data_IF_071323975954
#
_entry.id   IF_071323975954
#
_cell.length_a   1.000
_cell.length_b   1.000
_cell.length_c   1.000
_cell.angle_alpha   90.00
_cell.angle_beta   90.00
_cell.angle_gamma   90.00
#
_symmetry.space_group_name_H-M   'P 1'
#
loop_
_entity.id
_entity.type
_entity.pdbx_description
1 polymer ?
#
# COMPACT_ATOMS: atom_id res chain seq x y z
N UNK A 1 -16.84 1.44 -7.54
CA UNK A 1 -17.08 0.18 -6.10
C UNK A 1 -17.17 1.39 -4.93
N UNK A 2 -18.34 1.18 -4.31
CA UNK A 2 -18.70 1.97 -2.82
C UNK A 2 -18.56 1.12 -2.15
N UNK A 3 -17.80 1.26 -0.79
CA UNK A 3 -17.63 0.62 0.40
C UNK A 3 -18.76 1.34 1.31
N UNK A 4 -19.33 -0.08 1.84
CA UNK A 4 -20.51 0.31 1.99
C UNK A 4 -20.71 -0.26 3.76
N UNK A 5 -19.45 -0.94 3.90
CA UNK A 5 -19.14 -1.15 5.86
C UNK A 5 -17.37 -1.22 6.02
N UNK A 6 -17.45 -0.61 6.92
CA UNK A 6 -16.21 -1.18 7.56
C UNK A 6 -15.30 -2.07 7.59
N UNK A 7 -16.00 -3.43 8.02
CA UNK A 7 -15.30 -4.37 8.31
C UNK A 7 -14.67 -5.01 6.40
N UNK A 8 -16.19 -4.52 5.46
CA UNK A 8 -15.66 -4.98 4.39
C UNK A 8 -14.26 -4.41 3.88
N UNK A 9 -14.20 -3.45 4.97
CA UNK A 9 -13.38 -1.95 3.92
C UNK A 9 -11.76 -2.90 4.44
N UNK A 10 -11.61 -3.04 6.20
CA UNK A 10 -10.72 -3.59 6.79
C UNK A 10 -10.65 -4.77 6.01
N UNK A 11 -11.49 -5.99 5.67
CA UNK A 11 -10.91 -7.47 5.49
C UNK A 11 -10.37 -7.13 3.22
N UNK A 12 -10.68 -6.23 2.74
CA UNK A 12 -10.19 -5.89 1.76
C UNK A 12 -8.95 -4.93 1.99
N UNK A 13 -8.71 -3.96 2.76
CA UNK A 13 -7.83 -3.59 2.47
C UNK A 13 -6.68 -4.61 3.34
N UNK A 14 -6.80 -5.51 4.32
CA UNK A 14 -5.81 -6.24 4.79
C UNK A 14 -5.29 -7.38 3.63
N UNK A 15 -5.78 -7.91 2.43
CA UNK A 15 -5.45 -8.17 1.67
C UNK A 15 -4.49 -7.88 0.45
N UNK A 16 -5.43 -6.41 0.78
CA UNK A 16 -3.88 -5.52 -0.16
C UNK A 16 -2.64 -5.70 0.29
N UNK A 17 -2.58 -5.31 1.99
CA UNK A 17 -1.50 -5.20 2.83
C UNK A 17 -0.63 -6.39 2.71
N UNK A 18 -1.19 -7.70 2.79
CA UNK A 18 -0.58 -8.92 2.54
C UNK A 18 -0.08 -9.09 1.56
N UNK A 19 -0.48 -8.28 0.34
CA UNK A 19 0.53 -8.58 -1.40
C UNK A 19 1.69 -7.43 -1.12
N UNK A 20 1.14 -5.98 -0.53
CA UNK A 20 2.28 -5.32 -0.01
C UNK A 20 3.74 -6.17 0.62
N UNK A 21 3.41 -6.33 1.95
CA UNK A 21 4.25 -7.38 2.21
C UNK A 21 5.31 -8.49 1.99
N UNK A 22 4.47 -9.20 1.34
CA UNK A 22 5.23 -9.94 -0.06
C UNK A 22 6.06 -9.60 -0.58
N UNK A 23 6.04 -8.38 -1.13
CA UNK A 23 6.88 -7.69 -2.34
C UNK A 23 8.35 -7.04 -1.09
N UNK A 24 7.68 -6.61 0.20
CA UNK A 24 9.04 -6.52 1.01
C UNK A 24 9.91 -7.10 1.61
N UNK A 25 8.69 -8.27 1.58
CA UNK A 25 9.69 -9.69 2.56
C UNK A 25 10.66 -10.06 1.50
N UNK A 26 11.04 -10.07 0.16
CA UNK A 26 11.65 -9.98 -0.73
C UNK A 26 13.22 -9.10 -0.68
N UNK A 27 12.59 -8.06 -0.83
CA UNK A 27 13.78 -6.80 -0.66
C UNK A 27 15.01 -7.06 -0.09
N UNK A 28 16.19 -7.51 -0.51
CA UNK A 28 17.77 -7.73 -0.03
C UNK A 28 17.80 -6.26 0.76
N UNK A 29 18.39 -6.66 2.24
CA UNK A 29 18.49 -5.04 2.93
C UNK A 29 19.56 -4.30 2.18
N UNK A 30 20.55 -4.98 2.02
CA UNK A 30 21.81 -3.95 1.03
C UNK A 30 20.66 -3.07 -0.20
N UNK A 31 19.72 -3.07 -0.64
CA UNK A 31 18.99 -2.87 -1.59
C UNK A 31 18.04 -1.31 -1.46
N UNK A 32 17.84 -1.27 -0.06
CA UNK A 32 17.03 -0.42 0.55
C UNK A 32 17.54 0.60 0.37
N UNK A 33 18.49 1.27 -0.23
CA UNK A 33 18.89 2.89 -0.36
C UNK A 33 18.91 2.80 -2.03
N UNK A 34 18.47 1.98 -3.10
CA UNK A 34 18.53 2.10 -3.98
C UNK A 34 17.29 2.84 -4.86
N UNK A 35 17.94 3.26 -6.01
CA UNK A 35 16.98 4.44 -6.28
C UNK A 35 17.25 4.24 -8.21
N UNK A 36 16.61 3.88 -9.28
CA UNK A 36 16.27 4.18 -10.44
C UNK A 36 17.15 5.30 -11.11
N UNK A 37 16.87 6.35 -10.62
CA UNK A 37 17.57 8.01 -10.49
C UNK A 37 17.97 8.58 -9.68
N UNK A 38 19.33 9.63 -9.38
CA UNK A 38 19.47 10.65 -8.47
C UNK A 38 18.14 11.42 -8.56
N UNK A 39 18.19 11.84 -7.87
CA UNK A 39 16.65 12.54 -6.68
C UNK A 39 15.49 11.42 -6.81
N UNK A 40 15.20 10.45 -7.07
CA UNK A 40 14.15 9.74 -6.65
C UNK A 40 13.93 8.91 -5.76
N UNK A 41 12.73 8.77 -5.38
CA UNK A 41 12.46 7.71 -4.20
C UNK A 41 13.59 6.60 -4.40
N UNK A 42 14.44 5.90 -2.97
CA UNK A 42 14.68 4.74 -2.78
C UNK A 42 13.79 4.38 -2.73
N UNK A 43 14.25 2.97 -2.32
CA UNK A 43 13.20 1.58 -1.96
C UNK A 43 12.59 1.54 -0.52
N UNK A 44 13.48 2.12 0.22
CA UNK A 44 13.52 2.91 1.79
C UNK A 44 12.66 3.89 1.57
N UNK A 45 12.84 4.72 0.44
CA UNK A 45 11.48 5.43 0.95
C UNK A 45 10.33 5.91 0.37
N UNK A 46 10.30 4.81 -0.25
CA UNK A 46 8.73 3.97 -0.97
C UNK A 46 8.47 3.31 0.09
N UNK A 47 8.88 2.64 0.89
CA UNK A 47 8.35 1.46 2.35
C UNK A 47 8.09 2.77 3.04
N UNK A 48 8.97 3.57 3.64
CA UNK A 48 8.37 5.01 4.48
C UNK A 48 7.18 5.91 4.18
N UNK A 49 7.43 6.52 2.66
CA UNK A 49 6.33 6.68 2.32
C UNK A 49 4.73 6.09 2.37
N UNK A 50 4.38 5.49 1.90
CA UNK A 50 3.57 4.12 1.95
C UNK A 50 3.13 4.29 3.43
N UNK A 51 3.85 3.96 4.74
CA UNK A 51 3.51 4.30 6.08
C UNK A 51 3.10 5.40 6.52
N UNK A 52 4.00 6.58 6.10
CA UNK A 52 3.87 7.58 6.55
C UNK A 52 2.58 8.53 6.11
N UNK A 53 2.34 8.35 4.11
CA UNK A 53 1.04 9.15 4.38
C UNK A 53 -0.19 8.54 4.67
N UNK A 54 -0.05 6.67 4.68
CA UNK A 54 -1.52 6.08 5.19
C UNK A 54 -1.61 6.73 6.90
N UNK A 55 -0.89 7.23 7.53
CA UNK A 55 -1.16 7.13 9.13
C UNK A 55 -0.77 9.03 9.14
N UNK A 56 -0.25 9.55 8.86
CA UNK A 56 -0.21 10.90 8.99
C UNK A 56 -0.93 11.66 7.80
N UNK A 57 -1.05 11.32 6.66
CA UNK A 57 -2.14 11.70 5.94
C UNK A 57 -3.30 11.46 5.82
N UNK A 58 -3.79 9.93 5.66
CA UNK A 58 -5.13 9.54 6.03
C UNK A 58 -5.87 9.20 7.10
N UNK A 59 -4.52 8.80 8.14
CA UNK A 59 -5.14 8.70 9.10
C UNK A 59 -5.79 9.58 9.99
N UNK A 60 -4.93 11.20 10.07
CA UNK A 60 -5.35 11.84 10.64
C UNK A 60 -6.32 12.82 9.59
N UNK A 61 -6.58 13.03 8.27
CA UNK A 61 -7.57 13.18 7.92
C UNK A 61 -9.07 12.70 7.92
N UNK A 62 -8.89 11.40 8.11
CA UNK A 62 -10.04 10.36 8.44
C UNK A 62 -10.53 10.97 9.70
N UNK A 63 -9.45 10.96 10.89
CA UNK A 63 -10.23 11.99 12.22
C UNK A 63 -10.78 12.99 12.00
N UNK A 64 -10.87 13.59 11.19
CA UNK A 64 -10.86 15.00 10.69
C UNK A 64 -9.95 16.24 11.15
N UNK A 65 -9.10 15.78 11.41
CA UNK A 65 -7.39 16.50 11.45
C UNK A 65 -6.86 16.70 10.00
N UNK A 66 -6.02 18.19 10.41
CA UNK A 66 -5.18 18.18 9.54
C UNK A 66 -3.72 17.56 8.97
N UNK A 67 -3.75 16.90 7.66
CA UNK A 67 -2.72 16.23 7.35
C UNK A 67 -1.21 16.70 7.95
N UNK A 68 -0.55 15.92 9.14
CA UNK A 68 0.40 16.08 9.56
C UNK A 68 1.76 15.09 8.67
N UNK A 69 1.93 14.89 7.49
CA UNK A 69 2.57 13.81 6.68
C UNK A 69 3.95 15.07 6.84
N UNK A 70 5.05 13.99 7.50
CA UNK A 70 6.88 14.52 7.96
C UNK A 70 7.47 14.03 6.82
N UNK A 71 7.00 13.49 5.80
CA UNK A 71 8.38 13.21 4.57
C UNK A 71 8.38 11.76 4.57
N UNK A 72 9.32 11.03 4.00
CA UNK A 72 9.60 9.87 4.11
C UNK A 72 11.01 9.68 3.63
N UNK A 73 11.85 10.69 4.68
CA UNK A 73 13.51 10.54 4.77
C UNK A 73 13.80 9.23 5.82
N UNK A 74 15.06 9.27 5.80
CA UNK A 74 15.75 7.85 7.06
C UNK A 74 15.52 8.66 8.86
N UNK A 75 15.32 9.85 8.92
CA UNK A 75 14.95 10.47 10.18
C UNK A 75 13.25 9.47 10.72
N UNK A 76 12.79 8.93 9.97
CA UNK A 76 11.49 8.16 10.22
C UNK A 76 11.94 7.25 10.65
N UNK A 77 12.95 6.07 9.84
CA UNK A 77 13.51 5.10 10.50
C UNK A 77 14.65 4.46 9.28
N UNK A 78 16.01 4.18 9.77
CA UNK A 78 16.90 4.04 8.85
C UNK A 78 17.28 2.54 9.43
N UNK A 79 17.62 1.92 8.04
CA UNK A 79 17.86 0.69 8.07
C UNK A 79 16.65 -0.11 7.54
N UNK A 80 16.88 -1.84 7.38
CA UNK A 80 16.13 -2.51 6.79
C UNK A 80 15.14 -2.79 7.40
N UNK A 81 15.43 -3.70 8.84
CA UNK A 81 14.68 -3.92 9.82
C UNK A 81 13.56 -2.58 10.59
N UNK A 82 14.36 -1.30 10.61
CA UNK A 82 13.24 -0.28 11.42
C UNK A 82 12.79 0.47 10.32
N UNK A 83 12.49 0.21 9.02
CA UNK A 83 12.02 0.53 7.73
C UNK A 83 10.81 -0.44 7.86
N UNK A 84 11.01 -1.49 7.54
CA UNK A 84 9.69 -2.77 7.78
C UNK A 84 8.54 -2.37 9.03
N UNK A 85 9.49 -2.68 9.94
CA UNK A 85 8.95 -1.79 11.45
C UNK A 85 7.86 -1.04 11.54
N UNK A 86 8.05 0.47 11.28
CA UNK A 86 7.96 1.43 10.68
C UNK A 86 6.65 1.68 10.37
N UNK A 87 6.70 1.15 8.95
CA UNK A 87 5.83 0.44 7.91
C UNK A 87 4.34 -0.38 8.69
N UNK A 88 4.97 -1.36 9.76
CA UNK A 88 3.53 -2.56 9.83
C UNK A 88 3.15 -1.63 11.38
N UNK A 89 4.37 -0.72 11.97
CA UNK A 89 3.40 0.29 13.34
C UNK A 89 2.50 1.16 12.68
N UNK A 90 2.77 2.01 11.69
CA UNK A 90 2.43 2.96 10.85
C UNK A 90 0.27 2.41 10.68
N UNK A 91 0.57 1.21 10.24
CA UNK A 91 -0.62 0.15 9.37
C UNK A 91 -1.00 -0.03 11.06
N UNK A 92 -0.56 -0.83 11.56
CA UNK A 92 -1.56 -1.09 13.15
C UNK A 92 -2.42 0.33 13.40
N UNK A 93 -1.79 1.56 13.90
CA UNK A 93 -2.07 3.07 14.20
C UNK A 93 -3.43 3.26 13.14
N UNK A 94 -3.19 3.22 12.25
CA UNK A 94 -4.38 3.32 11.42
C UNK A 94 -5.32 2.48 11.06
N UNK A 95 -4.97 1.10 11.39
CA UNK A 95 -6.20 0.44 11.68
C UNK A 95 -7.03 0.35 12.66
N UNK A 96 -6.74 0.99 13.74
CA UNK A 96 -7.46 0.93 15.03
C UNK A 96 -8.16 2.51 14.63
N UNK A 97 -7.73 3.64 13.97
CA UNK A 97 -8.55 4.62 14.00
C UNK A 97 -9.60 4.14 13.20
N UNK A 98 -9.59 3.40 11.64
CA UNK A 98 -10.43 2.97 10.97
C UNK A 98 -11.66 2.21 11.64
N UNK A 99 -11.14 0.74 12.76
CA UNK A 99 -12.16 0.45 13.71
C UNK A 99 -13.28 1.22 14.39
N UNK A 100 -12.68 2.65 14.81
CA UNK A 100 -13.42 3.35 15.25
C UNK A 100 -14.53 3.83 14.25
N UNK A 101 -14.61 4.04 13.29
CA UNK A 101 -15.37 4.46 12.54
C UNK A 101 -17.16 3.55 12.39
N UNK A 102 -17.86 3.92 12.44
CA UNK A 102 -19.15 3.95 12.06
C UNK A 102 -19.34 3.54 10.57
N UNK A 103 -20.34 2.24 10.20
CA UNK A 103 -20.80 2.36 8.72
C UNK A 103 -21.58 3.81 7.69
N UNK A 104 -21.72 5.02 8.84
CA UNK A 104 -22.30 6.06 8.75
C UNK A 104 -21.23 6.77 8.67
N UNK A 105 -20.13 6.74 9.22
CA UNK A 105 -19.25 7.91 8.93
C UNK A 105 -18.60 7.85 7.24
N UNK A 106 -18.90 6.37 6.64
CA UNK A 106 -18.28 6.32 5.15
C UNK A 106 -18.76 7.33 4.47
N UNK A 107 -20.10 7.60 4.38
CA UNK A 107 -20.89 8.79 4.06
C UNK A 107 -20.42 10.21 4.34
N UNK A 108 -19.60 10.37 5.26
CA UNK A 108 -19.01 11.69 6.28
C UNK A 108 -18.24 12.47 5.35
N UNK A 109 -18.39 14.23 4.96
CA UNK A 109 -17.30 14.54 4.39
C UNK A 109 -16.09 14.58 5.14
N UNK A 110 -14.86 14.52 4.29
CA UNK A 110 -13.46 14.82 5.11
C UNK A 110 -12.80 15.64 4.11
N UNK A 111 -11.83 16.61 5.00
CA UNK A 111 -11.21 17.48 4.05
C UNK A 111 -9.55 16.61 3.47
N UNK A 112 -9.61 16.66 2.05
CA UNK A 112 -8.34 16.63 1.92
C UNK A 112 -6.96 17.37 2.09
N UNK A 113 -5.64 16.95 1.90
CA UNK A 113 -4.60 17.98 2.28
C UNK A 113 -4.71 19.23 1.36
N UNK A 114 -5.33 18.90 0.00
CA UNK A 114 -5.90 20.13 -0.73
C UNK A 114 -7.22 21.06 -0.54
N UNK A 115 -7.57 20.90 0.79
CA UNK A 115 -8.99 21.64 1.50
C UNK A 115 -10.19 21.58 -0.02
N UNK A 116 -10.11 20.42 -0.26
CA UNK A 116 -11.25 19.75 -1.00
C UNK A 116 -12.17 18.70 -0.42
N UNK A 117 -13.52 18.93 -0.26
CA UNK A 117 -14.29 17.95 0.51
C UNK A 117 -14.61 16.79 -0.29
N UNK A 118 -14.12 15.47 0.25
CA UNK A 118 -14.36 14.10 -0.23
C UNK A 118 -15.05 13.44 0.54
N UNK A 119 -15.71 12.23 0.36
CA UNK A 119 -17.05 11.30 1.05
C UNK A 119 -15.80 10.17 1.78
N UNK A 120 -15.57 10.05 2.89
CA UNK A 120 -14.88 9.20 3.18
C UNK A 120 -14.51 7.75 2.71
N UNK A 121 -15.53 7.13 2.25
CA UNK A 121 -15.40 6.11 1.35
C UNK A 121 -14.77 6.17 0.13
N UNK A 122 -14.56 7.19 -0.46
CA UNK A 122 -13.95 7.63 -1.51
C UNK A 122 -11.86 7.49 -1.56
N UNK A 123 -12.09 8.29 -0.28
CA UNK A 123 -10.90 8.59 0.59
C UNK A 123 -10.26 7.40 1.39
N UNK A 124 -10.85 6.66 1.31
CA UNK A 124 -10.42 5.38 1.96
C UNK A 124 -9.83 4.48 0.61
N UNK A 125 -10.72 4.52 -0.35
CA UNK A 125 -10.50 4.04 -1.72
C UNK A 125 -8.88 4.57 -2.30
N UNK A 126 -9.26 5.74 -2.10
CA UNK A 126 -7.85 6.29 -2.98
C UNK A 126 -6.85 6.03 -1.99
N UNK A 127 -6.61 5.57 -0.44
CA UNK A 127 -6.04 5.67 0.06
C UNK A 127 -5.57 4.01 -0.10
N UNK A 128 -5.91 3.21 -0.35
CA UNK A 128 -6.08 1.94 -1.26
C UNK A 128 -5.12 1.59 -2.42
N UNK A 129 -5.96 3.05 -3.42
CA UNK A 129 -5.22 3.20 -4.54
C UNK A 129 -3.56 3.62 -4.83
N UNK A 130 -3.00 4.35 -3.32
CA UNK A 130 -2.06 4.93 -3.29
C UNK A 130 -0.89 3.88 -2.95
N UNK A 131 -1.20 2.89 -2.02
CA UNK A 131 -0.48 1.88 -1.84
C UNK A 131 -0.46 0.86 -2.89
N UNK A 132 -1.01 1.05 -3.53
CA UNK A 132 -1.42 -0.03 -5.16
C UNK A 132 0.03 0.34 -5.97
N UNK A 133 -0.05 1.92 -5.85
CA UNK A 133 0.72 2.12 -6.99
C UNK A 133 2.12 2.26 -6.68
N UNK A 134 2.56 2.61 -5.41
CA UNK A 134 4.01 2.67 -4.90
C UNK A 134 4.56 1.09 -4.71
N UNK A 135 3.62 -0.20 -4.70
CA UNK A 135 3.68 -1.35 -4.01
C UNK A 135 4.29 -1.82 -6.09
N UNK A 136 3.62 -1.01 -6.87
CA UNK A 136 3.87 -1.18 -8.46
C UNK A 136 5.16 -0.92 -8.29
N UNK A 137 5.67 0.59 -7.88
CA UNK A 137 6.82 0.99 -7.95
C UNK A 137 7.97 0.01 -7.27
N UNK A 138 7.82 -0.55 -6.26
CA UNK A 138 8.93 -1.27 -5.89
C UNK A 138 8.98 -2.51 -6.57
N UNK A 139 7.84 -3.35 -7.22
CA UNK A 139 8.45 -4.31 -7.97
C UNK A 139 8.92 -4.31 -9.30
N UNK A 140 8.79 -2.90 -10.03
CA UNK A 140 9.55 -2.44 -11.05
C UNK A 140 11.51 -2.59 -10.59
N UNK A 141 11.11 -2.10 -9.20
CA UNK A 141 12.64 -1.65 -8.51
C UNK A 141 13.16 -3.06 -8.51
N UNK A 142 12.57 -3.84 -8.13
CA UNK A 142 13.38 -5.47 -7.33
C UNK A 142 13.44 -5.82 -9.13
N UNK A 143 12.93 -5.70 -10.16
CA UNK A 143 13.07 -6.30 -11.65
C UNK A 143 13.87 -5.54 -11.79
N UNK A 144 14.71 -4.53 -11.56
CA UNK A 144 15.97 -3.88 -12.18
C UNK A 144 16.74 -4.71 -11.58
N UNK A 145 16.76 -4.92 -10.49
CA UNK A 145 17.48 -5.69 -9.73
C UNK A 145 18.53 -6.87 -9.47
N UNK A 146 17.24 -7.42 -11.10
CA UNK A 146 17.21 -8.73 -10.59
C UNK A 146 16.89 -9.46 -9.72
N UNK A 147 15.63 -9.22 -8.97
CA UNK A 147 15.51 -9.71 -7.76
C UNK A 147 13.85 -10.42 -7.99
N UNK A 148 13.70 -11.68 -7.58
CA UNK A 148 12.67 -12.71 -8.10
C UNK A 148 11.72 -12.27 -7.43
N UNK A 149 10.72 -11.44 -8.03
CA UNK A 149 9.14 -11.19 -7.44
C UNK A 149 8.49 -12.08 -7.25
N UNK A 150 7.29 -12.03 -6.02
CA UNK A 150 6.49 -13.06 -5.97
C UNK A 150 5.41 -12.68 -6.62
N UNK A 151 4.34 -13.80 -7.01
CA UNK A 151 3.48 -13.65 -7.48
C UNK A 151 2.39 -13.16 -6.58
N UNK A 152 1.78 -12.26 -6.82
CA UNK A 152 0.89 -11.15 -6.11
C UNK A 152 -0.77 -11.63 -6.76
N UNK A 153 -0.91 -11.94 -7.33
CA UNK A 153 -2.54 -12.53 -8.22
C UNK A 153 -2.47 -14.23 -7.76
N UNK A 154 -1.56 -15.17 -7.83
CA UNK A 154 -1.39 -16.48 -7.93
C UNK A 154 -0.70 -17.47 -8.90
N UNK A 155 -0.99 -17.11 -9.99
CA UNK A 155 -0.62 -17.41 -11.24
C UNK A 155 0.25 -16.26 -12.09
N UNK A 156 1.80 -16.81 -12.63
CA UNK A 156 2.07 -15.86 -13.73
C UNK A 156 1.43 -16.09 -15.08
N UNK A 157 1.42 -14.80 -15.77
CA UNK A 157 1.02 -14.91 -17.47
C UNK A 157 1.41 -16.17 -17.67
N UNK A 158 2.88 -17.00 -17.94
CA UNK A 158 2.83 -18.43 -18.61
C UNK A 158 2.06 -19.53 -18.10
N UNK A 159 1.88 -19.55 -16.59
CA UNK A 159 0.95 -20.72 -15.74
C UNK A 159 -0.09 -20.18 -16.41
N UNK A 160 -1.05 -19.19 -16.49
CA UNK A 160 -2.06 -18.54 -16.99
C UNK A 160 -2.61 -19.51 -18.28
N UNK A 161 -1.63 -19.06 -19.58
CA UNK A 161 -1.27 -19.53 -20.44
C UNK A 161 -1.47 -20.76 -20.40
N UNK A 162 -0.49 -21.84 -19.79
CA UNK A 162 -0.71 -22.86 -19.87
C UNK A 162 -1.55 -23.92 -19.67
N UNK A 163 -2.31 -23.46 -18.17
CA UNK A 163 -3.68 -23.79 -17.91
C UNK A 163 -5.08 -23.36 -18.87
N UNK A 164 -4.39 -22.27 -19.38
CA UNK A 164 -5.64 -21.96 -20.58
C UNK A 164 -5.48 -22.79 -21.96
N UNK A 165 -4.18 -22.90 -22.40
CA UNK A 165 -4.27 -24.11 -23.55
C UNK A 165 -5.06 -25.53 -23.14
N UNK A 166 -4.24 -25.88 -22.29
CA UNK A 166 -5.02 -27.65 -21.27
C UNK A 166 -6.32 -27.49 -21.37
N UNK A 167 -7.02 -26.48 -20.62
CA UNK A 167 -8.55 -26.63 -20.58
C UNK A 167 -9.45 -26.29 -21.91
N UNK A 168 -8.99 -25.90 -23.56
CA UNK A 168 -9.53 -26.02 -24.40
C UNK A 168 -9.06 -27.54 -25.27
N UNK A 169 -7.88 -28.00 -25.07
CA UNK A 169 -8.18 -29.70 -25.07
C UNK A 169 -8.63 -30.03 -24.72
N UNK A 170 -9.03 -29.97 -23.30
CA UNK A 170 -10.30 -31.77 -22.68
C UNK A 170 -11.68 -31.20 -23.16
N UNK A 171 -11.82 -30.46 -23.71
CA UNK A 171 -13.28 -30.08 -24.69
C UNK A 171 -13.49 -30.36 -25.57
N UNK A 172 -12.56 -30.93 -26.51
CA UNK A 172 -12.78 -31.92 -27.47
C UNK A 172 -12.37 -33.90 -27.42
#
# INVERSE_FOLDING_TARGET
MEIKTVDSFLDYYGKIRERTNRIIEVIPPEHLDFSYKPGKFTIGDQIRHIAAIERYMYGETISGRKSAYPGCGKDLADGYENTVQFFKEMHTQTLEIIKGLSDEDLMRKCLTPANSEISLWKWLRAMIEHEIHHRAELYIYLNLLDVKTPQIYGLSAEEVQEKSVKLQEKKY
#
